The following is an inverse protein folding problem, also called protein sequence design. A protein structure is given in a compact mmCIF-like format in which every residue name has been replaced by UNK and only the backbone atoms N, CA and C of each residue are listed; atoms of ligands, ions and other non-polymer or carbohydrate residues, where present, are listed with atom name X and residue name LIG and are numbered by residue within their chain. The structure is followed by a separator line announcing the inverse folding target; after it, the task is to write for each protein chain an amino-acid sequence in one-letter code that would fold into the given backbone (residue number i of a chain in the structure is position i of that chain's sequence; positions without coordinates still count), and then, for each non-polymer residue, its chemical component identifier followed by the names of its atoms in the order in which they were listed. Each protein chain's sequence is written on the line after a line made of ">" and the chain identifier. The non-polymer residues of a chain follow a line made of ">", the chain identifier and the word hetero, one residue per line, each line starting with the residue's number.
data_IF_429585996909
#
_entry.id   IF_429585996909
#
_cell.length_a   1.000
_cell.length_b   1.000
_cell.length_c   1.000
_cell.angle_alpha   90.00
_cell.angle_beta   90.00
_cell.angle_gamma   90.00
#
_symmetry.space_group_name_H-M   'P 1'
#
loop_
_entity.id
_entity.type
_entity.pdbx_description
1 polymer ?
#
# COMPACT_ATOMS: atom_id res chain seq x y z
N UNK A 1 -57.50 -13.50 -21.68
CA UNK A 1 -56.21 -13.57 -21.63
C UNK A 1 -55.62 -12.30 -21.29
N UNK A 2 -55.80 -11.33 -19.75
CA UNK A 2 -55.42 -9.92 -19.94
C UNK A 2 -54.76 -10.03 -18.77
N UNK A 3 -55.08 -10.56 -17.32
CA UNK A 3 -54.71 -10.16 -16.14
C UNK A 3 -53.29 -11.05 -15.77
N UNK A 4 -52.59 -11.83 -16.88
CA UNK A 4 -51.25 -12.12 -16.54
C UNK A 4 -49.97 -11.17 -16.53
N UNK A 5 -50.54 -9.94 -17.89
CA UNK A 5 -49.25 -9.02 -18.25
C UNK A 5 -49.50 -8.13 -17.43
N UNK A 6 -50.63 -7.19 -16.51
CA UNK A 6 -50.72 -6.92 -15.34
C UNK A 6 -50.03 -6.78 -13.93
N UNK A 7 -50.19 -8.46 -13.44
CA UNK A 7 -49.42 -8.80 -12.60
C UNK A 7 -47.55 -8.41 -12.98
N UNK A 8 -47.02 -8.68 -13.57
CA UNK A 8 -45.46 -8.71 -13.85
C UNK A 8 -45.11 -7.01 -14.31
N UNK A 9 -45.91 -6.37 -14.34
CA UNK A 9 -45.95 -4.84 -14.57
C UNK A 9 -45.90 -4.31 -12.92
N UNK A 10 -46.60 -4.57 -12.62
CA UNK A 10 -47.03 -4.44 -10.84
C UNK A 10 -45.61 -4.84 -9.78
N UNK A 11 -44.97 -6.30 -10.07
CA UNK A 11 -44.10 -6.78 -9.73
C UNK A 11 -42.49 -5.59 -10.42
N UNK A 12 -42.46 -5.35 -11.39
CA UNK A 12 -41.17 -4.67 -12.10
C UNK A 12 -41.15 -3.30 -11.15
N UNK A 13 -42.87 -3.05 -11.29
CA UNK A 13 -42.55 -1.37 -10.98
C UNK A 13 -41.99 -1.20 -9.03
N UNK A 14 -42.66 -2.51 -8.47
CA UNK A 14 -42.18 -2.17 -7.14
C UNK A 14 -40.61 -3.17 -6.76
N UNK A 15 -40.08 -3.52 -7.72
CA UNK A 15 -38.64 -3.93 -7.85
C UNK A 15 -37.90 -2.98 -8.20
N UNK A 16 -38.13 -2.09 -9.15
CA UNK A 16 -37.52 -0.45 -9.00
C UNK A 16 -37.22 0.80 -7.54
N UNK A 17 -38.82 0.19 -7.02
CA UNK A 17 -38.71 0.99 -5.90
C UNK A 17 -37.85 0.77 -4.61
N UNK A 18 -37.89 -0.58 -5.08
CA UNK A 18 -36.84 -1.20 -3.29
C UNK A 18 -35.29 -0.91 -4.09
N UNK A 19 -34.88 -0.85 -4.82
CA UNK A 19 -33.43 -0.99 -5.28
C UNK A 19 -32.44 0.64 -4.02
N UNK A 20 -32.12 0.04 -2.88
CA UNK A 20 -31.40 1.17 -2.22
C UNK A 20 -30.75 2.15 -2.77
N UNK A 21 -30.95 3.19 -3.13
CA UNK A 21 -29.63 4.13 -3.53
C UNK A 21 -28.65 3.66 -2.77
N UNK A 22 -27.74 3.00 -2.85
CA UNK A 22 -26.42 2.90 -2.95
C UNK A 22 -25.96 4.78 -3.04
N UNK A 23 -25.92 5.26 -1.87
CA UNK A 23 -25.46 6.59 -1.56
C UNK A 23 -23.37 5.83 -1.59
N UNK A 24 -23.03 6.53 -2.25
CA UNK A 24 -21.79 6.22 -2.82
C UNK A 24 -21.48 7.29 -1.74
N UNK A 25 -21.32 7.51 -0.63
CA UNK A 25 -20.89 8.83 -0.09
C UNK A 25 -19.34 8.72 -0.38
N UNK A 26 -19.37 9.12 -1.18
CA UNK A 26 -17.61 10.75 -1.88
C UNK A 26 -17.55 11.27 -1.35
N UNK A 27 -17.66 10.59 0.61
CA UNK A 27 -16.97 11.63 1.66
C UNK A 27 -15.41 12.13 1.30
N UNK A 28 -15.19 13.21 0.39
CA UNK A 28 -13.80 12.85 0.79
C UNK A 28 -13.06 12.36 2.26
N UNK A 29 -12.52 11.46 2.18
CA UNK A 29 -11.78 10.90 2.88
C UNK A 29 -10.95 11.99 3.66
N UNK A 30 -11.30 12.48 4.80
CA UNK A 30 -10.52 13.81 5.77
C UNK A 30 -9.33 13.18 6.09
N UNK A 31 -8.38 14.13 5.59
CA UNK A 31 -7.01 13.45 5.65
C UNK A 31 -6.40 13.69 6.53
N UNK A 32 -7.03 14.60 7.44
CA UNK A 32 -6.71 15.19 9.03
C UNK A 32 -7.18 14.08 9.72
N UNK A 33 -7.97 12.80 9.79
CA UNK A 33 -8.05 11.27 10.51
C UNK A 33 -7.38 10.65 10.24
N UNK A 34 -5.80 10.79 9.35
CA UNK A 34 -4.68 10.59 9.46
C UNK A 34 -3.38 11.25 9.57
N UNK A 35 -3.71 12.21 10.19
CA UNK A 35 -2.54 13.26 11.04
C UNK A 35 -2.32 12.36 12.37
N UNK A 36 -1.21 11.43 12.16
CA UNK A 36 -0.99 11.12 13.72
C UNK A 36 -0.22 12.05 14.33
N UNK A 37 -0.60 12.49 15.53
CA UNK A 37 -0.02 13.20 17.00
C UNK A 37 1.47 13.58 16.50
N UNK A 38 2.04 13.11 15.71
CA UNK A 38 3.62 13.02 15.39
C UNK A 38 4.12 14.11 14.37
N UNK A 39 3.19 14.25 13.86
CA UNK A 39 3.51 15.33 12.48
C UNK A 39 3.77 16.34 12.52
N UNK A 40 4.31 17.35 14.01
CA UNK A 40 4.97 18.44 14.07
C UNK A 40 6.22 18.56 13.86
N UNK A 41 7.05 17.53 13.79
CA UNK A 41 8.62 17.92 13.70
C UNK A 41 8.62 16.75 12.26
N UNK A 42 9.26 17.36 11.21
CA UNK A 42 9.35 16.05 9.88
C UNK A 42 11.07 15.85 10.64
N UNK A 43 11.53 16.50 11.53
CA UNK A 43 13.00 15.87 12.12
C UNK A 43 12.90 15.01 12.87
N UNK A 44 11.66 15.22 14.10
CA UNK A 44 11.29 14.02 14.68
C UNK A 44 11.96 12.81 14.23
N UNK A 45 12.73 11.94 15.05
CA UNK A 45 13.37 10.63 14.26
C UNK A 45 12.40 9.73 14.77
N UNK A 46 12.19 9.12 13.63
CA UNK A 46 11.18 7.58 13.50
C UNK A 46 11.34 6.51 14.48
N UNK A 47 10.71 6.81 15.82
CA UNK A 47 11.40 6.20 17.25
C UNK A 47 10.09 6.08 17.83
N UNK A 48 8.93 6.33 17.67
CA UNK A 48 8.13 6.09 18.38
C UNK A 48 6.99 4.67 17.86
N UNK A 49 7.47 3.72 17.10
CA UNK A 49 7.55 2.23 16.98
C UNK A 49 8.67 1.55 17.04
N UNK A 50 8.85 0.41 18.17
CA UNK A 50 10.01 -0.13 18.49
C UNK A 50 10.34 -1.01 17.03
N UNK A 51 10.05 -0.68 15.84
CA UNK A 51 10.71 -1.44 14.57
C UNK A 51 11.75 -0.94 14.52
N UNK A 52 12.43 -1.66 14.52
CA UNK A 52 13.75 -1.85 14.17
C UNK A 52 14.22 -1.49 12.72
N UNK A 53 14.47 -0.17 12.22
CA UNK A 53 14.86 0.47 11.15
C UNK A 53 16.14 0.07 11.02
N UNK A 54 17.09 -0.87 10.16
CA UNK A 54 18.71 -0.88 10.42
C UNK A 54 18.82 0.53 9.84
N UNK A 55 19.78 0.92 10.96
CA UNK A 55 20.70 2.18 10.69
C UNK A 55 20.98 2.95 9.44
N UNK A 56 20.69 3.50 8.84
CA UNK A 56 21.30 3.71 7.27
C UNK A 56 20.08 3.28 6.47
N UNK A 57 18.88 2.83 6.63
CA UNK A 57 17.84 3.00 5.87
C UNK A 57 17.02 4.12 5.59
N UNK A 58 17.24 4.33 3.80
CA UNK A 58 16.68 5.45 3.59
C UNK A 58 15.26 5.31 2.49
N UNK A 59 14.46 6.03 2.53
CA UNK A 59 13.33 6.33 1.90
C UNK A 59 13.63 6.69 0.71
N UNK A 60 13.25 6.68 -0.57
CA UNK A 60 13.84 7.53 -1.97
C UNK A 60 11.90 7.40 -2.38
N UNK A 61 11.88 8.78 -2.32
CA UNK A 61 10.53 9.11 -3.23
C UNK A 61 10.55 9.14 -4.63
N UNK A 62 9.76 8.83 -5.45
CA UNK A 62 9.57 8.68 -6.91
C UNK A 62 8.83 8.54 -7.95
N UNK A 63 7.67 9.44 -7.05
CA UNK A 63 6.01 9.86 -7.61
C UNK A 63 6.20 10.26 -9.17
N UNK A 64 5.87 9.91 -9.96
CA UNK A 64 5.39 10.36 -11.16
C UNK A 64 3.66 10.38 -11.34
N UNK A 65 3.54 10.75 -12.62
CA UNK A 65 1.80 10.76 -13.39
C UNK A 65 1.22 9.58 -13.46
N UNK A 66 2.04 8.86 -13.18
CA UNK A 66 1.55 7.18 -13.70
C UNK A 66 2.03 6.55 -12.20
N UNK A 67 1.99 6.87 -11.02
CA UNK A 67 1.81 6.75 -10.12
C UNK A 67 0.67 6.07 -9.35
N UNK A 68 0.41 5.41 -8.27
CA UNK A 68 -0.72 4.72 -7.81
C UNK A 68 -1.88 6.36 -6.68
N UNK A 69 -2.71 5.82 -6.95
CA UNK A 69 -3.18 6.61 -6.09
C UNK A 69 -2.88 6.32 -4.40
N UNK A 70 -3.27 7.49 -3.41
CA UNK A 70 -2.74 7.05 -1.92
C UNK A 70 -3.89 5.89 -1.30
N UNK A 71 -5.21 6.08 -1.68
CA UNK A 71 -6.11 5.12 -1.60
C UNK A 71 -5.97 3.58 -2.00
N UNK A 72 -5.03 3.47 -3.20
CA UNK A 72 -4.74 1.87 -4.19
C UNK A 72 -3.58 1.33 -2.75
N UNK A 73 -2.62 2.47 -2.62
CA UNK A 73 -1.98 2.40 -1.38
C UNK A 73 -1.86 1.86 -0.39
N UNK A 74 -2.92 2.10 0.35
CA UNK A 74 -3.44 2.28 2.02
C UNK A 74 -3.92 0.69 1.56
N UNK A 75 -4.72 0.24 0.16
CA UNK A 75 -5.41 -0.64 0.45
C UNK A 75 -4.72 -2.11 0.49
N UNK A 76 -3.59 -2.26 -0.67
CA UNK A 76 -2.57 -2.86 -0.57
C UNK A 76 -1.85 -3.27 0.66
N UNK A 77 -1.35 -2.03 1.12
CA UNK A 77 -1.14 -1.93 2.63
C UNK A 77 -2.00 -2.58 3.78
N UNK A 78 -3.21 -2.84 3.48
CA UNK A 78 -4.22 -3.40 4.69
C UNK A 78 -4.34 -4.93 3.98
N UNK A 79 -3.67 -5.48 2.93
CA UNK A 79 -3.79 -6.73 2.76
C UNK A 79 -2.42 -7.62 3.17
N UNK A 80 -1.44 -6.74 2.85
CA UNK A 80 -0.54 -7.10 3.71
C UNK A 80 -0.38 -7.04 5.61
N UNK A 81 -1.24 -5.72 5.95
CA UNK A 81 -1.14 -6.08 7.36
C UNK A 81 -1.76 -7.42 7.85
N UNK A 82 -3.04 -7.56 7.05
CA UNK A 82 -4.01 -9.06 7.72
C UNK A 82 -2.75 -10.03 7.43
N UNK A 83 -1.68 -10.35 6.97
CA UNK A 83 -1.13 -11.59 6.70
C UNK A 83 -0.57 -11.33 8.61
N UNK A 84 -0.25 -10.70 9.27
CA UNK A 84 0.35 -10.29 10.59
C UNK A 84 2.19 -10.48 10.49
N UNK A 85 2.71 -11.18 11.74
CA UNK A 85 3.78 -11.24 11.65
C UNK A 85 4.42 -12.46 11.22
N UNK A 86 3.60 -12.90 9.92
CA UNK A 86 4.28 -13.68 9.11
C UNK A 86 5.69 -12.88 8.00
N UNK A 87 6.48 -14.30 7.54
CA UNK A 87 7.77 -13.65 6.68
C UNK A 87 7.01 -13.39 5.35
N UNK A 88 7.46 -12.11 4.72
CA UNK A 88 7.04 -11.59 3.38
C UNK A 88 8.64 -11.87 3.11
N UNK A 89 8.81 -13.23 2.52
CA UNK A 89 10.08 -13.67 1.50
C UNK A 89 10.23 -13.38 0.26
N UNK A 90 11.34 -13.02 -0.36
CA UNK A 90 11.76 -13.33 -1.68
C UNK A 90 12.00 -14.58 -2.53
N UNK A 91 11.15 -14.83 -2.92
CA UNK A 91 11.21 -16.87 -3.34
C UNK A 91 11.72 -16.55 -5.03
N UNK A 92 12.30 -15.78 -5.48
CA UNK A 92 13.31 -16.04 -6.98
C UNK A 92 14.17 -14.51 -7.29
N UNK A 93 14.81 -14.83 -8.74
CA UNK A 93 15.45 -13.84 -9.00
C UNK A 93 14.67 -12.16 -9.23
N UNK A 94 13.94 -12.04 -9.10
CA UNK A 94 13.21 -10.93 -9.65
C UNK A 94 12.35 -10.32 -8.39
N UNK A 95 11.63 -9.40 -8.43
CA UNK A 95 11.12 -8.90 -6.65
C UNK A 95 9.58 -9.69 -7.06
N UNK A 96 9.33 -10.42 -5.55
CA UNK A 96 7.88 -11.03 -4.75
C UNK A 96 7.04 -9.74 -4.53
N UNK A 97 5.78 -9.69 -5.37
CA UNK A 97 4.93 -8.94 -4.83
C UNK A 97 4.19 -9.68 -3.74
N UNK A 98 3.80 -8.78 -3.16
CA UNK A 98 3.10 -9.70 -1.76
C UNK A 98 1.13 -9.02 -1.74
N UNK A 99 0.95 -8.00 -2.16
CA UNK A 99 -0.17 -6.84 -2.45
C UNK A 99 -0.34 -6.63 -3.40
N UNK A 100 -1.26 -6.61 -4.01
CA UNK A 100 -1.59 -5.56 -5.45
C UNK A 100 -3.45 -5.13 -4.78
N UNK A 101 -3.31 -3.79 -5.17
CA UNK A 101 -4.52 -3.22 -5.52
C UNK A 101 -4.76 -1.71 -6.30
N UNK A 102 -5.52 -2.44 -7.18
CA UNK A 102 -5.99 -0.92 -8.28
C UNK A 102 -4.29 -0.79 -9.01
N UNK A 103 -3.97 0.54 -9.01
CA UNK A 103 -2.75 0.63 -9.55
C UNK A 103 -1.53 0.36 -8.64
N UNK A 104 -1.84 0.46 -7.38
CA UNK A 104 -0.43 0.05 -6.03
C UNK A 104 -0.15 -1.41 -5.77
N UNK A 105 0.92 -1.69 -5.75
CA UNK A 105 2.00 -2.59 -5.70
C UNK A 105 2.40 -3.04 -4.90
N UNK A 106 2.82 -3.74 -3.79
CA UNK A 106 3.70 -3.72 -2.84
C UNK A 106 4.80 -5.07 -2.95
N UNK A 107 5.94 -4.89 -2.94
CA UNK A 107 7.02 -5.76 -2.93
C UNK A 107 8.64 -6.06 -2.38
N UNK A 108 9.13 -7.01 -2.39
CA UNK A 108 10.35 -6.84 -2.08
C UNK A 108 11.13 -7.34 -3.41
N UNK A 109 12.13 -6.34 -3.41
CA UNK A 109 13.01 -6.89 -4.66
C UNK A 109 14.24 -7.30 -3.89
N UNK A 110 15.03 -8.32 -3.26
CA UNK A 110 16.34 -8.57 -2.57
C UNK A 110 16.43 -10.06 -3.31
N UNK A 111 17.46 -10.22 -2.90
CA UNK A 111 18.44 -11.83 -3.03
C UNK A 111 17.08 -13.01 -2.50
N UNK A 112 17.31 -13.95 -3.35
CA UNK A 112 16.68 -15.16 -2.98
C UNK A 112 16.55 -15.31 -1.73
N UNK A 113 15.48 -15.52 -0.37
CA UNK A 113 15.21 -16.36 1.06
C UNK A 113 15.55 -15.01 1.43
N UNK A 114 15.92 -13.38 1.45
CA UNK A 114 15.43 -12.17 2.05
C UNK A 114 14.58 -12.20 2.44
N UNK A 115 14.14 -11.44 3.47
CA UNK A 115 12.52 -11.27 4.08
C UNK A 115 12.54 -10.65 5.20
N UNK A 116 11.36 -9.39 5.29
CA UNK A 116 10.94 -8.71 6.30
C UNK A 116 9.65 -9.41 7.08
N UNK A 117 9.03 -9.11 7.91
CA UNK A 117 7.83 -9.21 8.46
C UNK A 117 7.03 -8.69 7.50
N UNK A 118 6.07 -9.09 7.62
CA UNK A 118 5.13 -8.66 6.51
C UNK A 118 4.28 -7.08 7.37
N UNK A 119 4.12 -6.64 8.54
CA UNK A 119 3.78 -5.72 9.31
C UNK A 119 4.50 -4.95 9.03
N UNK A 120 5.69 -5.04 8.80
CA UNK A 120 7.25 -4.25 8.59
C UNK A 120 7.07 -3.08 6.68
N UNK A 121 6.98 -4.48 5.76
CA UNK A 121 6.28 -4.31 4.06
C UNK A 121 5.10 -3.46 4.72
N UNK A 122 3.98 -3.27 5.13
CA UNK A 122 2.53 -2.87 5.04
C UNK A 122 3.56 -1.19 5.85
N UNK A 123 3.99 -1.28 6.64
CA UNK A 123 4.62 -0.01 7.67
C UNK A 123 5.06 0.87 6.22
N UNK A 124 5.94 -0.08 5.45
CA UNK A 124 7.33 0.73 4.64
C UNK A 124 5.86 1.31 3.68
N UNK A 125 4.92 0.70 2.99
CA UNK A 125 3.70 1.39 2.56
C UNK A 125 3.22 2.44 2.61
N UNK A 126 2.66 2.32 4.07
CA UNK A 126 2.05 3.45 4.45
C UNK A 126 3.20 4.75 4.73
N UNK A 127 4.56 4.26 4.74
CA UNK A 127 5.71 5.69 4.99
C UNK A 127 5.84 6.39 3.68
N UNK A 128 5.60 5.06 2.36
CA UNK A 128 5.75 5.84 1.29
C UNK A 128 4.74 6.93 1.23
N UNK A 129 3.16 6.15 1.14
CA UNK A 129 2.02 7.14 1.09
C UNK A 129 2.09 8.36 1.33
N UNK A 130 3.14 8.31 2.83
CA UNK A 130 2.76 9.32 3.71
C UNK A 130 3.58 10.56 3.47
N UNK A 131 4.97 10.54 3.00
CA UNK A 131 6.04 10.80 3.02
C UNK A 131 6.63 11.31 1.51
N UNK A 132 5.67 10.39 0.44
CA UNK A 132 6.04 10.37 -0.88
C UNK A 132 5.00 11.25 -1.92
N UNK A 133 3.92 11.69 -1.36
CA UNK A 133 2.64 11.86 -1.62
C UNK A 133 2.95 13.78 -2.63
N UNK A 134 2.63 13.18 -3.96
CA UNK A 134 2.31 14.48 -4.67
C UNK A 134 0.65 13.70 -5.45
N UNK A 135 0.41 15.25 -5.35
CA UNK A 135 -0.94 15.46 -5.89
C UNK A 135 -1.80 14.24 -5.83
N UNK A 136 -2.36 13.53 -4.53
CA UNK A 136 -3.41 12.14 -4.65
C UNK A 136 -2.41 11.12 -4.75
N UNK A 137 -1.15 11.23 -5.65
CA UNK A 137 -0.46 9.89 -5.85
C UNK A 137 0.74 9.76 -5.10
N UNK A 138 1.65 8.71 -4.79
CA UNK A 138 2.82 8.32 -4.36
C UNK A 138 2.87 7.19 -4.86
N UNK A 139 4.70 7.36 -4.55
CA UNK A 139 5.70 6.06 -5.43
C UNK A 139 7.13 6.58 -4.91
N UNK A 140 7.48 5.42 -4.26
CA UNK A 140 8.86 5.46 -3.64
C UNK A 140 9.29 3.40 -2.84
N UNK A 141 10.70 4.20 -2.73
CA UNK A 141 11.29 2.56 -2.44
C UNK A 141 11.85 2.94 -1.02
N UNK A 142 12.02 1.78 0.11
CA UNK A 142 13.27 1.48 1.06
C UNK A 142 14.40 1.09 0.82
N UNK A 143 15.05 1.61 0.80
CA UNK A 143 16.62 0.98 0.28
C UNK A 143 17.34 1.16 1.60
N UNK A 144 18.05 -0.16 1.75
CA UNK A 144 18.61 -0.27 3.86
C UNK A 144 20.07 -0.79 2.53
N UNK A 145 21.00 -0.06 3.42
CA UNK A 145 22.28 0.24 3.23
C UNK A 145 22.66 -1.45 3.10
N UNK A 146 23.91 -1.63 1.83
CA UNK A 146 24.74 -2.99 1.54
C UNK A 146 25.20 -3.54 2.97
N UNK A 147 25.35 -4.43 3.56
CA UNK A 147 26.52 -4.57 4.74
C UNK A 147 27.83 -3.98 4.16
N UNK A 148 28.95 -3.24 5.00
CA UNK A 148 29.98 -3.05 4.72
C UNK A 148 31.00 -4.27 4.44
N UNK A 149 31.09 -4.04 3.46
CA UNK A 149 32.32 -5.09 2.64
C UNK A 149 31.64 -5.53 1.01
N UNK A 150 30.33 -5.64 0.90
CA UNK A 150 29.84 -5.69 0.04
C UNK A 150 30.78 -4.64 -1.34
N UNK A 151 31.63 -5.56 -1.64
CA UNK A 151 32.60 -5.07 -2.97
C UNK A 151 31.88 -5.19 -4.19
N UNK A 152 31.38 -3.77 -4.86
CA UNK A 152 30.89 -3.87 -6.42
C UNK A 152 30.44 -4.51 -7.10
N UNK A 153 30.57 -5.77 -6.32
CA UNK A 153 29.95 -6.95 -7.77
C UNK A 153 28.75 -7.50 -7.36
N UNK A 154 27.62 -6.67 -7.84
CA UNK A 154 26.51 -7.54 -7.82
C UNK A 154 25.44 -8.14 -7.07
N UNK A 155 25.81 -7.91 -5.79
CA UNK A 155 24.60 -7.63 -4.62
C UNK A 155 24.08 -6.48 -5.02
N UNK A 156 22.81 -6.43 -5.54
CA UNK A 156 22.03 -5.33 -5.35
C UNK A 156 21.66 -5.94 -3.60
N UNK A 157 22.15 -4.82 -2.89
CA UNK A 157 22.05 -5.36 -1.35
C UNK A 157 20.77 -4.93 -1.48
N UNK A 158 20.26 -5.58 -0.38
CA UNK A 158 18.91 -6.47 0.02
C UNK A 158 17.82 -5.12 0.41
N UNK A 159 17.40 -4.51 -0.71
CA UNK A 159 16.77 -3.22 -0.97
C UNK A 159 14.81 -4.17 -0.68
N UNK A 160 14.43 -3.76 0.64
CA UNK A 160 13.21 -3.36 -0.10
C UNK A 160 12.80 -2.50 -0.86
N UNK A 161 13.29 -2.65 -2.31
CA UNK A 161 12.03 -2.03 -3.43
C UNK A 161 10.69 -2.36 -2.97
N UNK A 162 9.74 -1.68 -1.90
CA UNK A 162 8.77 -1.65 -1.85
C UNK A 162 8.06 -0.79 -2.75
N UNK A 163 7.96 -1.46 -4.18
CA UNK A 163 8.08 -0.77 -5.78
C UNK A 163 6.41 -0.64 -5.58
N UNK A 164 5.90 0.49 -5.15
CA UNK A 164 4.84 0.93 -4.91
C UNK A 164 4.28 1.84 -6.82
N UNK A 165 4.25 0.33 -7.36
CA UNK A 165 3.51 0.75 -9.05
C UNK A 165 2.20 1.21 -8.56
#
# INVERSE_FOLDING_TARGET
>A
MKSKNLLVIILFSIILLYHPSISTTNSPIDPSLFRDPLTHDPTAPLHTHPRIIPRGAQLQCTTTATSPTLSDIFIATNIIYERKSTWCTQTGKRCTTFATHGSASLAICAAPGWGVKCDDLAWVGQTVARYCEDKGKAAGRWMFPAPEGAKDGGFEGAAVRGVVF
#
